data_IF_570482502285
#
_entry.id   IF_570482502285
#
_cell.length_a   1.000
_cell.length_b   1.000
_cell.length_c   1.000
_cell.angle_alpha   90.00
_cell.angle_beta   90.00
_cell.angle_gamma   90.00
#
_symmetry.space_group_name_H-M   'P 1'
#
loop_
_entity.id
_entity.type
_entity.pdbx_description
1 polymer ?
#
# COMPACT_ATOMS: atom_id res chain seq x y z
N UNK A 1 9.14 -13.61 8.18
CA UNK A 1 9.27 -13.51 6.80
C UNK A 1 9.18 -11.74 6.95
N UNK A 2 9.90 -11.06 6.75
CA UNK A 2 9.56 -9.34 6.09
C UNK A 2 8.47 -9.25 5.53
N UNK A 3 8.25 -7.59 5.68
CA UNK A 3 6.89 -7.58 4.41
C UNK A 3 7.13 -7.07 3.50
N UNK A 4 8.67 -6.94 3.09
CA UNK A 4 9.63 -6.67 2.01
C UNK A 4 9.66 -8.01 0.84
N UNK A 5 10.21 -8.84 1.69
CA UNK A 5 10.39 -10.39 1.28
C UNK A 5 8.53 -11.01 0.62
N UNK A 6 7.77 -10.79 1.66
CA UNK A 6 6.47 -10.90 1.52
C UNK A 6 5.66 -10.25 0.10
N UNK A 7 6.15 -8.99 -0.14
CA UNK A 7 6.02 -8.26 -1.67
C UNK A 7 6.70 -8.54 -2.78
N UNK A 8 8.22 -9.29 -2.31
CA UNK A 8 9.32 -9.57 -3.84
C UNK A 8 8.78 -10.96 -4.13
N UNK A 9 8.04 -11.61 -3.17
CA UNK A 9 7.28 -13.23 -3.55
C UNK A 9 6.01 -12.99 -4.13
N UNK A 10 5.30 -11.88 -4.39
CA UNK A 10 4.24 -11.57 -5.04
C UNK A 10 4.40 -11.90 -6.63
N UNK A 11 3.04 -13.06 -7.18
CA UNK A 11 3.32 -13.42 -8.51
C UNK A 11 3.20 -12.40 -9.72
N UNK A 12 3.74 -12.41 -10.75
CA UNK A 12 4.20 -11.51 -11.67
C UNK A 12 2.85 -10.93 -12.07
N UNK A 13 1.76 -11.84 -11.96
CA UNK A 13 0.79 -11.29 -12.68
C UNK A 13 0.01 -10.51 -11.27
N UNK A 14 0.03 -10.47 -10.61
CA UNK A 14 -0.07 -9.50 -9.18
C UNK A 14 0.55 -8.21 -9.03
N UNK A 15 1.98 -8.06 -9.36
CA UNK A 15 3.03 -7.29 -9.78
C UNK A 15 2.95 -6.29 -11.02
N UNK A 16 2.27 -6.69 -11.77
CA UNK A 16 1.63 -6.49 -13.12
C UNK A 16 0.24 -5.32 -13.29
N UNK A 17 -0.41 -5.92 -12.09
CA UNK A 17 -1.94 -5.24 -11.65
C UNK A 17 -1.40 -4.19 -10.71
N UNK A 18 -0.47 -3.78 -10.31
CA UNK A 18 0.01 -2.98 -9.26
C UNK A 18 0.24 -1.67 -10.38
N UNK A 19 -0.81 -1.22 -10.55
CA UNK A 19 -1.33 0.69 -11.20
C UNK A 19 -1.72 1.64 -10.57
N UNK A 20 -0.64 2.73 -10.59
CA UNK A 20 -1.08 3.91 -9.86
C UNK A 20 -2.35 4.41 -9.48
N UNK A 21 -3.35 3.38 -10.40
CA UNK A 21 -5.02 4.08 -10.45
C UNK A 21 -5.50 3.31 -9.11
N UNK A 22 -4.77 2.31 -8.61
CA UNK A 22 -5.48 1.72 -7.17
C UNK A 22 -4.18 1.92 -6.17
N UNK A 23 -5.02 1.58 -5.03
CA UNK A 23 -4.70 1.02 -3.81
C UNK A 23 -4.54 -0.28 -3.69
N UNK A 24 -3.64 -1.59 -3.35
CA UNK A 24 -4.06 -2.59 -3.15
C UNK A 24 -3.83 -3.20 -1.24
N UNK A 25 -4.47 -4.40 -0.84
CA UNK A 25 -4.67 -4.00 0.28
C UNK A 25 -4.28 -5.86 0.68
N UNK A 26 -3.11 -6.23 1.05
CA UNK A 26 -2.15 -7.48 1.57
C UNK A 26 -3.12 -7.87 2.81
N UNK A 27 -3.74 -9.14 2.74
CA UNK A 27 -4.41 -9.87 3.77
C UNK A 27 -3.75 -11.34 3.79
N UNK A 28 -3.62 -12.06 4.97
CA UNK A 28 -3.00 -13.10 4.81
C UNK A 28 -3.20 -14.08 3.77
N UNK A 29 -4.63 -14.33 3.30
CA UNK A 29 -5.10 -15.18 1.72
C UNK A 29 -5.44 -14.54 1.19
N UNK A 30 -6.11 -12.83 1.15
CA UNK A 30 -6.06 -12.52 -0.13
C UNK A 30 -5.45 -11.20 -0.49
N UNK A 31 -5.75 -10.78 -1.81
CA UNK A 31 -5.60 -9.41 -2.08
C UNK A 31 -6.43 -8.63 -2.64
N UNK A 32 -6.70 -7.52 -2.14
CA UNK A 32 -7.89 -6.96 -2.48
C UNK A 32 -7.33 -5.25 -2.74
N UNK A 33 -8.38 -4.64 -4.05
CA UNK A 33 -7.72 -3.46 -4.55
C UNK A 33 -8.91 -2.33 -4.46
N UNK A 34 -9.08 -1.32 -4.44
CA UNK A 34 -9.77 -0.08 -5.14
C UNK A 34 -9.16 0.89 -6.04
N UNK A 35 -10.50 1.46 -6.60
CA UNK A 35 -9.88 2.99 -7.41
C UNK A 35 -9.72 3.94 -6.78
N UNK A 36 -8.41 4.62 -7.25
CA UNK A 36 -8.50 5.81 -6.39
C UNK A 36 -7.91 7.00 -7.40
N UNK A 37 -8.70 7.09 -8.81
CA UNK A 37 -8.20 7.79 -9.84
C UNK A 37 -8.21 8.95 -9.80
N UNK A 38 -9.39 9.74 -8.71
CA UNK A 38 -9.89 11.09 -8.62
C UNK A 38 -9.28 11.56 -7.21
N UNK A 39 -8.68 10.48 -6.18
CA UNK A 39 -8.14 11.07 -5.17
C UNK A 39 -7.30 11.61 -4.89
N UNK A 40 -6.98 12.69 -3.91
CA UNK A 40 -5.59 13.74 -3.57
C UNK A 40 -4.90 12.95 -3.32
N UNK A 41 -3.56 13.21 -2.67
CA UNK A 41 -2.69 12.59 -1.48
C UNK A 41 -2.68 12.67 -0.29
N UNK A 42 -3.98 13.90 -0.34
CA UNK A 42 -4.51 14.31 1.06
C UNK A 42 -5.79 12.53 1.43
N UNK A 43 -7.01 13.01 0.76
CA UNK A 43 -7.71 11.33 0.73
C UNK A 43 -7.14 10.15 0.82
N UNK A 44 -5.83 10.03 0.38
CA UNK A 44 -5.01 8.85 0.41
C UNK A 44 -4.83 8.74 1.58
N UNK A 45 -3.39 9.51 1.72
CA UNK A 45 -3.66 9.57 3.67
C UNK A 45 -4.62 9.71 4.55
N UNK A 46 -5.70 10.29 4.33
CA UNK A 46 -7.10 9.86 5.45
C UNK A 46 -7.47 8.69 5.32
N UNK A 47 -7.21 8.26 4.49
CA UNK A 47 -7.91 7.08 4.14
C UNK A 47 -6.67 5.60 4.68
N UNK A 48 -5.46 5.72 4.66
CA UNK A 48 -4.44 5.08 5.46
C UNK A 48 -4.97 5.56 6.77
N UNK A 49 -4.42 7.15 7.32
CA UNK A 49 -4.84 6.66 8.73
C UNK A 49 -6.03 6.48 9.27
N UNK A 50 -7.12 6.34 8.51
CA UNK A 50 -8.25 5.76 9.13
C UNK A 50 -7.97 3.76 8.97
N UNK A 51 -7.27 3.36 8.32
CA UNK A 51 -7.44 2.08 8.85
C UNK A 51 -6.31 1.42 9.66
N UNK A 52 -5.56 2.26 9.95
CA UNK A 52 -4.16 1.83 11.38
C UNK A 52 -4.25 3.02 11.95
N UNK A 53 -4.33 2.47 13.42
CA UNK A 53 -3.92 3.20 14.51
C UNK A 53 -2.41 3.96 14.58
N UNK A 54 -1.32 3.09 14.25
CA UNK A 54 0.03 3.69 14.21
C UNK A 54 0.82 3.33 12.86
N UNK A 55 0.60 3.91 12.06
CA UNK A 55 1.20 3.62 10.58
C UNK A 55 2.79 3.86 10.34
N UNK A 56 3.20 2.33 10.07
CA UNK A 56 4.75 2.37 9.26
C UNK A 56 4.67 2.15 7.68
N UNK A 57 5.73 3.39 7.12
CA UNK A 57 5.71 2.86 5.44
C UNK A 57 7.64 2.85 5.41
N UNK A 58 7.72 2.24 4.06
CA UNK A 58 8.50 1.93 3.52
C UNK A 58 8.46 1.61 1.73
N UNK A 59 9.48 2.04 1.32
CA UNK A 59 9.69 2.00 -0.48
C UNK A 59 9.89 0.69 -0.57
N UNK A 60 9.08 -0.08 -1.87
CA UNK A 60 9.97 -1.34 -2.80
C UNK A 60 9.53 -1.25 -3.87
N UNK A 61 10.51 -1.60 -4.59
CA UNK A 61 10.26 -1.03 -5.78
C UNK A 61 9.53 0.09 -7.00
N UNK A 62 9.48 1.05 -5.84
CA UNK A 62 8.78 2.38 -6.48
C UNK A 62 7.37 2.34 -5.99
N UNK A 63 6.66 1.47 -4.76
CA UNK A 63 5.54 1.20 -4.79
C UNK A 63 6.05 1.84 -2.88
N UNK A 64 5.18 2.60 -2.72
CA UNK A 64 4.83 2.90 -1.20
C UNK A 64 4.20 1.62 -0.53
N UNK A 65 4.60 1.29 0.92
CA UNK A 65 4.54 0.47 1.63
C UNK A 65 4.05 0.78 2.76
N UNK A 66 2.40 0.20 3.15
CA UNK A 66 1.78 1.17 4.48
C UNK A 66 1.64 0.14 5.38
N UNK A 67 2.15 -0.42 6.44
CA UNK A 67 1.77 -1.66 7.52
C UNK A 67 1.86 -0.89 8.98
N UNK A 68 0.61 -1.78 9.43
CA UNK A 68 0.96 -1.26 11.22
C UNK A 68 1.45 -2.57 12.01
N UNK A 69 0.94 -2.57 12.99
CA UNK A 69 1.25 -3.49 14.09
C UNK A 69 0.25 -4.76 13.83
N UNK A 70 0.51 -5.76 14.37
CA UNK A 70 -0.05 -7.13 14.42
C UNK A 70 -1.62 -7.20 13.45
N UNK A 71 -2.38 -8.27 12.94
CA UNK A 71 -3.35 -8.40 11.77
C UNK A 71 -3.56 -6.86 10.98
N UNK A 72 -3.07 -5.86 11.10
CA UNK A 72 -3.32 -4.80 10.39
C UNK A 72 -2.83 -5.50 8.64
N UNK A 73 -4.06 -4.83 7.97
CA UNK A 73 -3.33 -5.09 6.52
C UNK A 73 -2.38 -4.52 6.10
N UNK A 74 -1.89 -4.87 4.99
CA UNK A 74 -0.35 -4.31 4.53
C UNK A 74 -1.19 -3.21 2.95
N UNK A 75 -1.03 -1.62 2.89
CA UNK A 75 -1.23 -1.38 1.71
C UNK A 75 0.06 -1.42 0.65
N UNK A 76 -0.34 -1.33 -0.62
CA UNK A 76 0.79 -0.95 -1.64
C UNK A 76 -0.05 0.38 -2.18
N UNK A 77 0.88 1.15 -2.62
CA UNK A 77 0.27 2.27 -2.99
C UNK A 77 1.52 2.33 -4.21
N UNK A 78 1.10 2.20 -5.86
CA UNK A 78 2.12 2.11 -6.61
C UNK A 78 1.91 3.57 -7.06
N UNK A 79 3.29 3.62 -7.32
CA UNK A 79 3.64 5.45 -8.06
C UNK A 79 3.91 5.94 -6.56
N UNK A 80 5.00 6.49 -6.32
CA UNK A 80 4.98 7.60 -4.78
C UNK A 80 4.53 8.25 -5.08
N UNK A 81 2.87 8.82 -5.03
CA UNK A 81 2.35 9.97 -4.44
C UNK A 81 3.51 10.56 -3.81
N UNK A 82 4.03 11.76 -3.82
CA UNK A 82 4.67 12.53 -2.96
C UNK A 82 4.84 12.14 -1.17
N UNK A 83 5.60 11.32 -0.51
CA UNK A 83 5.18 11.29 1.04
C UNK A 83 5.57 12.43 1.17
N UNK A 84 6.71 13.45 0.62
CA UNK A 84 6.79 14.42 1.38
C UNK A 84 5.89 15.72 1.62
N UNK A 85 4.41 15.39 1.51
CA UNK A 85 3.02 15.89 2.00
C UNK A 85 2.62 15.19 3.06
N UNK A 86 2.72 14.29 3.75
CA UNK A 86 2.01 13.53 4.53
C UNK A 86 3.02 13.06 5.63
N UNK A 87 4.32 13.82 6.21
CA UNK A 87 4.81 14.28 7.25
C UNK A 87 4.21 15.79 8.18
#
# INVERSE_FOLDING_TARGET
MTITERIQQLSPQIKRALQPEFIFILKQDTIQHFPIRQWSNKQIKQEILSRYQQVQTTTVDHHLICYGTNDEPVLIIPKVATFAELT
#
